data_IF_868408705475
#
_entry.id   IF_868408705475
#
_cell.length_a   1.000
_cell.length_b   1.000
_cell.length_c   1.000
_cell.angle_alpha   90.00
_cell.angle_beta   90.00
_cell.angle_gamma   90.00
#
_symmetry.space_group_name_H-M   'P 1'
#
loop_
_entity.id
_entity.type
_entity.pdbx_description
1 polymer ?
#
# COMPACT_ATOMS: atom_id res chain seq x y z
N UNK A 1 -7.95 -8.34 18.93
CA UNK A 1 -7.37 -7.68 18.28
C UNK A 1 -6.51 -8.45 17.52
N UNK A 2 -4.93 -8.86 18.91
CA UNK A 2 -3.67 -9.48 18.69
C UNK A 2 -4.15 -10.92 17.74
N UNK A 3 -5.26 -11.58 18.59
CA UNK A 3 -5.92 -12.59 17.81
C UNK A 3 -6.35 -13.03 16.69
N UNK A 4 -6.83 -12.45 16.05
CA UNK A 4 -7.60 -11.80 14.77
C UNK A 4 -6.14 -11.67 13.88
N UNK A 5 -5.39 -10.81 14.30
CA UNK A 5 -4.19 -11.05 13.20
C UNK A 5 -3.50 -11.93 13.27
N UNK A 6 -3.12 -12.67 14.39
CA UNK A 6 -2.68 -14.26 14.57
C UNK A 6 -3.41 -15.03 13.58
N UNK A 7 -4.73 -15.01 13.66
CA UNK A 7 -5.40 -15.90 12.79
C UNK A 7 -5.39 -15.49 11.05
N UNK A 8 -5.41 -14.36 10.84
CA UNK A 8 -4.74 -14.01 9.86
C UNK A 8 -3.87 -14.37 9.06
N UNK A 9 -2.41 -14.16 9.47
CA UNK A 9 -1.33 -14.68 9.27
C UNK A 9 -1.59 -15.94 9.48
N UNK A 10 -1.88 -16.98 10.29
CA UNK A 10 -1.73 -18.53 10.33
C UNK A 10 -2.53 -19.38 8.88
N UNK A 11 -3.59 -17.71 8.75
CA UNK A 11 -4.35 -19.16 8.05
C UNK A 11 -3.63 -18.44 6.25
N UNK A 12 -3.42 -17.38 6.64
CA UNK A 12 -3.04 -16.76 4.62
C UNK A 12 -1.66 -18.08 4.60
N UNK A 13 -2.07 -18.49 3.50
CA UNK A 13 -1.06 -19.28 2.61
C UNK A 13 -1.49 -20.97 3.25
N UNK A 14 -2.10 -20.91 4.05
CA UNK A 14 -2.36 -22.37 4.47
C UNK A 14 -3.85 -23.12 4.76
N UNK A 15 -4.26 -23.81 3.37
CA UNK A 15 -5.60 -23.85 2.89
C UNK A 15 -5.93 -24.99 3.99
N UNK A 16 -4.69 -26.22 4.77
CA UNK A 16 -5.09 -27.05 5.58
C UNK A 16 -5.70 -25.79 6.76
N UNK A 17 -5.34 -25.62 7.34
CA UNK A 17 -5.87 -24.80 8.73
C UNK A 17 -7.31 -23.68 8.18
N UNK A 18 -7.37 -23.41 6.51
CA UNK A 18 -8.66 -23.34 6.72
C UNK A 18 -9.85 -24.02 6.17
N UNK A 19 -9.20 -24.99 6.03
CA UNK A 19 -10.30 -25.83 5.54
C UNK A 19 -11.01 -26.57 7.32
N UNK A 20 -9.99 -26.67 7.95
CA UNK A 20 -9.86 -27.24 9.37
C UNK A 20 -10.92 -25.81 10.16
N UNK A 21 -10.58 -24.61 9.85
CA UNK A 21 -11.73 -23.78 10.27
C UNK A 21 -13.14 -23.52 10.05
N UNK A 22 -13.44 -24.11 8.64
CA UNK A 22 -14.77 -24.24 7.93
C UNK A 22 -15.52 -25.31 7.91
N UNK A 23 -14.66 -26.60 8.28
CA UNK A 23 -14.84 -27.73 8.23
C UNK A 23 -16.89 -27.65 9.70
N UNK A 24 -17.69 -28.43 8.96
CA UNK A 24 -19.04 -28.92 9.86
C UNK A 24 -18.43 -29.44 10.79
N UNK A 25 -19.55 -29.47 12.00
CA UNK A 25 -19.26 -30.23 13.42
C UNK A 25 -19.88 -31.97 12.45
N UNK A 26 -18.95 -32.70 13.65
CA UNK A 26 -18.97 -34.33 12.92
C UNK A 26 -20.20 -34.57 13.46
N UNK A 27 -21.31 -34.09 14.27
CA UNK A 27 -22.33 -34.57 14.79
C UNK A 27 -23.49 -34.33 13.91
N UNK A 28 -23.21 -33.43 12.54
CA UNK A 28 -24.21 -33.44 11.72
C UNK A 28 -23.59 -32.98 10.38
N UNK A 29 -22.96 -34.51 9.83
CA UNK A 29 -22.50 -34.31 8.28
C UNK A 29 -23.59 -34.08 6.69
N UNK A 30 -24.86 -34.56 7.53
CA UNK A 30 -25.84 -33.93 6.56
C UNK A 30 -26.15 -32.39 6.19
N UNK A 31 -25.91 -31.85 6.85
CA UNK A 31 -26.35 -30.69 6.66
C UNK A 31 -25.00 -29.85 5.97
N UNK A 32 -25.38 -28.69 4.54
CA UNK A 32 -24.61 -27.99 3.98
C UNK A 32 -24.43 -26.60 4.94
N UNK A 33 -23.64 -26.66 5.86
CA UNK A 33 -23.80 -25.61 6.92
C UNK A 33 -22.38 -26.00 7.47
N UNK A 34 -21.47 -24.07 6.97
CA UNK A 34 -20.31 -24.22 7.83
C UNK A 34 -20.51 -24.39 9.31
N UNK A 35 -18.89 -24.50 9.51
CA UNK A 35 -18.55 -24.89 11.24
C UNK A 35 -19.11 -23.92 11.82
N UNK A 36 -19.16 -23.89 13.12
CA UNK A 36 -19.74 -22.84 14.00
C UNK A 36 -18.86 -21.86 14.10
N UNK A 37 -17.50 -21.97 14.11
CA UNK A 37 -16.59 -20.86 13.85
C UNK A 37 -16.35 -19.74 13.02
N UNK A 38 -17.13 -20.37 11.27
CA UNK A 38 -17.22 -19.05 10.50
C UNK A 38 -18.72 -18.66 10.32
N UNK A 39 -20.02 -19.52 11.17
CA UNK A 39 -20.89 -18.68 11.44
C UNK A 39 -21.01 -17.61 12.07
N UNK A 40 -19.78 -17.96 13.34
CA UNK A 40 -19.83 -16.64 14.31
C UNK A 40 -19.22 -15.31 13.62
N UNK A 41 -18.04 -15.87 13.14
CA UNK A 41 -17.11 -15.07 12.37
C UNK A 41 -18.24 -14.12 11.37
N UNK A 42 -19.37 -14.36 10.63
CA UNK A 42 -20.20 -13.74 9.24
C UNK A 42 -21.22 -12.96 10.39
N UNK A 43 -21.82 -13.79 11.41
CA UNK A 43 -22.08 -12.78 12.07
C UNK A 43 -22.10 -11.30 13.03
N UNK A 44 -19.96 -11.95 13.23
CA UNK A 44 -20.03 -10.87 13.67
C UNK A 44 -19.86 -9.54 12.92
N UNK A 45 -19.26 -10.01 11.52
CA UNK A 45 -18.92 -9.37 10.47
C UNK A 45 -20.46 -8.36 9.76
N UNK A 46 -21.87 -8.87 10.43
CA UNK A 46 -23.20 -8.70 9.51
C UNK A 46 -23.27 -7.33 11.00
N UNK A 47 -22.76 -7.80 12.15
CA UNK A 47 -23.28 -6.84 12.96
C UNK A 47 -23.17 -5.25 12.86
N UNK A 48 -24.26 -4.24 12.82
CA UNK A 48 -24.21 -2.88 12.71
C UNK A 48 -23.83 -1.66 13.65
N UNK A 49 -24.00 -2.43 15.21
CA UNK A 49 -24.20 -1.16 16.18
C UNK A 49 -22.69 -1.53 16.63
N UNK A 50 -21.13 -0.43 16.45
CA UNK A 50 -20.49 -0.58 17.15
C UNK A 50 -19.54 0.90 17.18
N UNK A 51 -18.89 0.88 18.29
CA UNK A 51 -18.00 1.58 18.76
C UNK A 51 -16.45 2.02 17.58
N UNK A 52 -15.61 2.29 17.76
CA UNK A 52 -14.37 2.47 16.90
C UNK A 52 -13.36 1.62 17.20
N UNK A 53 -13.61 0.76 18.15
CA UNK A 53 -12.63 -0.42 18.41
C UNK A 53 -12.95 -1.72 17.67
N UNK A 54 -14.67 -1.87 17.84
CA UNK A 54 -15.91 -2.97 17.14
C UNK A 54 -15.79 -2.61 15.75
N UNK A 55 -15.73 -1.05 15.22
CA UNK A 55 -15.32 -1.17 13.44
C UNK A 55 -14.34 -1.85 13.67
N UNK A 56 -13.11 -1.69 14.24
CA UNK A 56 -11.69 -2.29 13.45
C UNK A 56 -11.73 -4.01 13.68
N UNK A 57 -12.50 -4.40 14.71
CA UNK A 57 -12.25 -5.86 14.79
C UNK A 57 -13.59 -6.74 13.71
N UNK A 58 -14.53 -5.74 13.89
CA UNK A 58 -15.45 -6.00 12.17
C UNK A 58 -14.46 -6.23 10.78
N UNK A 59 -13.51 -5.16 10.60
CA UNK A 59 -12.75 -4.80 9.72
C UNK A 59 -11.85 -6.43 9.64
N UNK A 60 -11.22 -6.29 10.70
CA UNK A 60 -10.50 -7.95 11.18
C UNK A 60 -10.88 -9.08 10.84
N UNK A 61 -12.13 -9.30 11.18
CA UNK A 61 -13.16 -10.17 10.95
C UNK A 61 -13.31 -10.17 9.34
N UNK A 62 -13.56 -9.47 8.76
CA UNK A 62 -14.02 -9.19 7.45
C UNK A 62 -12.60 -9.84 6.47
N UNK A 63 -11.79 -9.70 6.86
CA UNK A 63 -10.38 -9.80 6.23
C UNK A 63 -10.47 -11.19 6.60
N UNK A 64 -10.24 -11.82 7.65
CA UNK A 64 -10.37 -13.16 8.43
C UNK A 64 -11.14 -14.24 7.39
N UNK A 65 -12.31 -13.90 6.74
CA UNK A 65 -13.24 -14.11 5.98
C UNK A 65 -12.74 -14.22 4.78
N UNK A 66 -12.02 -12.84 4.35
CA UNK A 66 -11.94 -13.10 3.14
C UNK A 66 -10.85 -13.84 2.53
N UNK A 67 -9.26 -13.98 3.66
CA UNK A 67 -8.59 -14.84 3.69
C UNK A 67 -9.17 -16.54 3.45
N UNK A 68 -10.35 -16.63 4.17
CA UNK A 68 -10.91 -17.93 3.90
C UNK A 68 -11.41 -18.34 2.69
N UNK A 69 -11.72 -17.28 2.00
CA UNK A 69 -12.42 -17.39 0.89
C UNK A 69 -11.01 -17.32 -0.54
N UNK A 70 -10.26 -16.82 -0.13
CA UNK A 70 -8.73 -16.75 -1.40
C UNK A 70 -8.02 -18.12 -1.03
N UNK A 71 -8.14 -18.91 0.18
CA UNK A 71 -7.08 -20.12 0.52
C UNK A 71 -8.15 -21.32 1.11
N UNK A 72 -9.40 -21.30 0.24
CA UNK A 72 -10.29 -22.39 0.35
C UNK A 72 -9.72 -23.08 -0.60
N UNK A 73 -9.20 -24.82 -0.44
CA UNK A 73 -8.56 -25.57 -1.40
C UNK A 73 -9.30 -25.35 -2.74
N UNK A 74 -8.75 -25.47 -4.19
CA UNK A 74 -9.17 -25.28 -5.22
C UNK A 74 -10.26 -26.61 -5.83
N UNK A 75 -9.97 -27.62 -4.82
CA UNK A 75 -11.23 -28.64 -4.99
C UNK A 75 -12.32 -28.53 -5.01
N UNK A 76 -12.66 -27.35 -3.52
CA UNK A 76 -14.02 -27.37 -2.77
C UNK A 76 -14.71 -25.91 -3.69
N UNK A 77 -14.28 -25.82 -4.77
CA UNK A 77 -15.32 -24.46 -5.33
C UNK A 77 -16.87 -24.34 -5.02
N UNK A 78 -17.46 -25.17 -5.22
CA UNK A 78 -18.84 -25.62 -4.54
C UNK A 78 -19.13 -25.04 -3.43
N UNK A 79 -18.12 -25.20 -1.91
CA UNK A 79 -18.21 -24.47 -1.39
C UNK A 79 -17.91 -23.59 -0.79
N UNK A 80 -17.06 -22.99 -1.61
CA UNK A 80 -16.28 -21.13 -2.51
C UNK A 80 -17.86 -20.58 -2.26
N UNK A 81 -18.24 -20.92 -3.44
CA UNK A 81 -19.24 -20.35 -4.10
C UNK A 81 -20.64 -19.97 -2.95
N UNK A 82 -21.03 -21.08 -2.14
CA UNK A 82 -21.87 -20.97 -1.07
C UNK A 82 -21.54 -20.23 -0.32
N UNK A 83 -20.31 -20.58 0.38
CA UNK A 83 -19.36 -19.12 1.46
C UNK A 83 -19.59 -17.50 0.68
N UNK A 84 -19.63 -17.33 -0.80
CA UNK A 84 -19.74 -16.36 -1.20
C UNK A 84 -21.45 -15.82 -1.07
N UNK A 85 -22.14 -16.63 -1.87
CA UNK A 85 -23.77 -16.59 -1.50
C UNK A 85 -24.31 -16.05 -0.41
N UNK A 86 -23.63 -16.81 0.92
CA UNK A 86 -24.25 -16.79 1.82
C UNK A 86 -23.62 -14.99 2.62
N UNK A 87 -22.16 -14.72 1.99
CA UNK A 87 -21.62 -13.32 2.73
C UNK A 87 -22.20 -12.54 1.78
N UNK A 88 -22.64 -12.50 0.73
CA UNK A 88 -23.64 -11.40 0.07
C UNK A 88 -24.73 -10.98 0.77
N UNK A 89 -25.51 -12.34 0.95
CA UNK A 89 -27.04 -12.49 1.44
C UNK A 89 -26.93 -11.72 3.25
N UNK A 90 -25.93 -11.55 3.84
CA UNK A 90 -26.19 -11.55 5.36
C UNK A 90 -25.14 -10.42 5.15
N UNK A 91 -24.36 -9.85 4.85
CA UNK A 91 -23.43 -9.09 4.89
C UNK A 91 -23.16 -8.37 3.84
N UNK A 92 -23.37 -8.19 2.99
CA UNK A 92 -23.13 -7.62 1.25
C UNK A 92 -21.61 -7.72 0.97
N UNK A 93 -21.03 -8.30 -0.38
CA UNK A 93 -19.79 -8.39 -0.59
C UNK A 93 -18.80 -6.72 -0.26
N UNK A 94 -19.31 -5.96 -0.95
CA UNK A 94 -19.16 -4.61 -1.25
C UNK A 94 -18.73 -3.79 0.35
N UNK A 95 -19.67 -4.18 1.33
CA UNK A 95 -19.76 -3.75 2.79
C UNK A 95 -18.54 -4.93 3.31
N UNK A 96 -18.32 -6.00 2.97
CA UNK A 96 -17.04 -6.39 3.52
C UNK A 96 -16.05 -6.30 3.36
N UNK A 97 -15.67 -5.41 1.69
CA UNK A 97 -14.60 -4.69 1.30
C UNK A 97 -14.43 -3.31 1.82
N UNK A 98 -15.28 -2.63 1.83
CA UNK A 98 -15.66 -1.48 2.76
C UNK A 98 -14.48 -1.54 4.60
N UNK A 99 -15.76 -2.50 4.80
CA UNK A 99 -15.04 -2.66 6.05
C UNK A 99 -13.76 -3.01 6.21
N UNK A 100 -13.16 -3.86 5.47
CA UNK A 100 -11.56 -4.15 5.33
C UNK A 100 -11.02 -2.68 5.06
N UNK A 101 -10.93 -1.91 4.21
CA UNK A 101 -10.53 -0.63 3.46
C UNK A 101 -10.21 0.48 4.48
N UNK A 102 -11.36 0.34 6.13
CA UNK A 102 -11.29 1.32 6.98
C UNK A 102 -10.46 0.56 7.99
N UNK A 103 -9.60 0.01 7.87
CA UNK A 103 -8.66 -0.44 8.66
C UNK A 103 -7.45 0.27 8.13
N UNK A 104 -7.02 0.76 7.02
CA UNK A 104 -6.00 0.70 6.84
C UNK A 104 -6.27 3.31 6.80
N UNK A 105 -7.14 3.04 6.61
CA UNK A 105 -7.60 4.64 7.86
C UNK A 105 -7.22 4.84 8.68
N UNK A 106 -7.57 4.10 9.73
CA UNK A 106 -7.54 4.33 11.23
C UNK A 106 -5.76 4.94 11.24
N UNK A 107 -5.98 5.84 12.11
CA UNK A 107 -4.34 6.53 12.92
C UNK A 107 -3.16 5.17 13.49
N UNK A 108 -4.29 4.80 14.01
CA UNK A 108 -3.77 3.00 14.84
C UNK A 108 -2.56 2.46 13.65
N UNK A 109 -3.01 2.30 12.77
CA UNK A 109 -2.60 1.68 11.45
C UNK A 109 -1.86 2.40 10.64
N UNK A 110 -1.74 3.34 10.19
CA UNK A 110 -0.95 4.73 10.20
C UNK A 110 0.42 4.89 10.54
N UNK A 111 0.59 4.55 11.58
CA UNK A 111 0.99 4.78 12.54
C UNK A 111 2.11 2.90 12.92
N UNK A 112 1.29 2.48 13.00
CA UNK A 112 2.33 0.90 13.01
C UNK A 112 2.68 0.79 11.89
N UNK A 113 2.39 1.19 10.47
CA UNK A 113 2.85 0.97 8.93
C UNK A 113 4.57 2.29 8.87
N UNK A 114 4.94 2.44 9.80
CA UNK A 114 6.06 3.31 10.16
C UNK A 114 7.29 3.05 10.33
N UNK A 115 7.49 2.00 11.13
CA UNK A 115 8.63 1.33 11.79
C UNK A 115 7.87 0.25 12.51
N UNK A 116 9.47 -1.22 12.43
CA UNK A 116 9.10 -2.55 12.70
C UNK A 116 9.19 -2.15 13.91
N UNK A 117 9.84 -0.97 14.71
CA UNK A 117 9.89 -0.73 16.39
C UNK A 117 8.43 -0.04 17.18
N UNK A 118 8.26 -0.93 17.78
CA UNK A 118 6.77 -0.26 18.71
C UNK A 118 7.11 0.86 19.37
N UNK A 119 6.25 1.89 18.97
CA UNK A 119 6.96 3.24 19.58
C UNK A 119 5.02 3.40 20.17
N UNK A 120 4.70 3.13 21.45
CA UNK A 120 3.29 4.25 21.90
C UNK A 120 3.81 4.28 23.37
N UNK A 121 3.26 5.33 23.98
CA UNK A 121 3.58 5.55 25.13
C UNK A 121 2.64 4.85 26.08
N UNK A 122 1.48 4.69 25.97
CA UNK A 122 0.40 3.79 26.71
C UNK A 122 0.28 2.36 25.56
N UNK A 123 -0.17 1.10 26.70
CA UNK A 123 -0.12 -0.26 26.22
C UNK A 123 -1.49 -0.29 24.95
N UNK A 124 -2.71 1.16 25.27
CA UNK A 124 -3.55 0.83 24.37
C UNK A 124 -3.93 1.19 22.91
N UNK A 125 -2.03 2.03 22.62
CA UNK A 125 -1.84 2.34 21.52
C UNK A 125 -1.25 1.59 20.70
N UNK A 126 -1.03 0.18 20.98
CA UNK A 126 -0.72 -1.06 20.54
C UNK A 126 -1.62 -2.04 19.92
N UNK A 127 -2.07 -1.50 19.08
CA UNK A 127 -3.16 -2.16 17.82
C UNK A 127 -2.69 -2.94 16.73
N UNK A 128 -2.04 -2.35 16.15
CA UNK A 128 -1.73 -3.04 14.94
C UNK A 128 0.14 -3.44 15.18
N UNK A 129 0.57 -4.57 14.72
CA UNK A 129 2.05 -5.03 14.60
C UNK A 129 2.26 -4.32 13.05
N UNK A 130 3.56 -4.17 13.18
CA UNK A 130 4.64 -3.71 11.84
C UNK A 130 4.16 -4.66 10.59
N UNK A 131 4.78 -6.22 10.89
CA UNK A 131 4.43 -7.08 9.84
C UNK A 131 3.37 -7.90 9.51
N UNK A 132 2.33 -7.09 10.53
CA UNK A 132 0.84 -7.34 10.18
C UNK A 132 0.10 -6.85 9.09
N UNK A 133 1.15 -5.27 9.43
CA UNK A 133 0.30 -4.70 7.79
C UNK A 133 1.07 -4.51 6.66
N UNK A 134 2.10 -5.19 6.39
CA UNK A 134 2.19 -5.54 5.39
C UNK A 134 1.67 -6.97 4.76
N UNK A 135 1.33 -7.83 5.48
CA UNK A 135 0.26 -8.95 5.32
C UNK A 135 -0.99 -8.46 4.76
N UNK A 136 -1.46 -7.17 5.84
CA UNK A 136 -2.42 -6.43 5.13
C UNK A 136 -2.52 -6.02 3.89
N UNK A 137 -1.86 -5.10 3.43
CA UNK A 137 -1.81 -4.33 2.03
C UNK A 137 -2.12 -5.56 0.78
N UNK A 138 -1.15 -6.63 1.29
CA UNK A 138 -0.77 -8.02 0.39
C UNK A 138 -2.94 -8.66 0.10
N UNK A 139 -3.09 -9.11 1.49
CA UNK A 139 -4.60 -9.45 1.39
C UNK A 139 -5.41 -8.49 1.34
N UNK A 140 -5.45 -7.67 1.31
CA UNK A 140 -7.01 -5.96 1.55
C UNK A 140 -6.79 -6.69 -0.43
N UNK A 141 -6.02 -6.88 -0.80
CA UNK A 141 -5.78 -6.48 -2.39
C UNK A 141 -6.34 -8.04 -3.14
N UNK A 142 -5.91 -8.88 -2.69
CA UNK A 142 -6.15 -10.24 -2.97
C UNK A 142 -7.72 -10.54 -2.58
N UNK A 143 -8.09 -10.49 -1.54
CA UNK A 143 -9.77 -10.60 -0.98
C UNK A 143 -10.78 -9.85 -1.88
N UNK A 144 -10.38 -7.97 -2.00
CA UNK A 144 -10.78 -7.74 -3.05
C UNK A 144 -11.37 -8.03 -4.62
N UNK A 145 -10.11 -8.78 -5.00
CA UNK A 145 -10.66 -9.36 -6.58
C UNK A 145 -11.15 -10.81 -6.12
N UNK A 146 -11.08 -11.57 -5.11
CA UNK A 146 -11.59 -12.78 -5.10
C UNK A 146 -12.87 -12.48 -4.71
N UNK A 147 -13.73 -11.55 -3.93
CA UNK A 147 -15.17 -10.94 -3.72
C UNK A 147 -15.59 -10.65 -4.76
N UNK A 148 -15.09 -9.63 -5.77
CA UNK A 148 -15.35 -8.98 -6.87
C UNK A 148 -15.40 -10.27 -8.39
N UNK A 149 -14.99 -11.06 -7.87
CA UNK A 149 -14.46 -11.99 -9.43
C UNK A 149 -16.15 -11.93 -10.34
N UNK A 150 -17.39 -11.70 -10.01
CA UNK A 150 -18.20 -11.54 -11.31
C UNK A 150 -18.80 -10.10 -11.72
N UNK A 151 -17.99 -9.34 -10.50
CA UNK A 151 -17.81 -7.93 -11.12
C UNK A 151 -16.78 -7.33 -12.06
N UNK A 152 -16.39 -8.18 -12.60
CA UNK A 152 -15.12 -8.31 -13.66
C UNK A 152 -16.29 -6.83 -14.67
N UNK A 153 -15.84 -5.60 -14.55
CA UNK A 153 -16.18 -4.95 -15.34
C UNK A 153 -15.20 -5.55 -16.88
N UNK A 154 -16.58 -6.03 -18.07
CA UNK A 154 -16.36 -6.33 -19.34
C UNK A 154 -15.24 -5.74 -19.65
N UNK A 155 -14.01 -6.09 -20.30
CA UNK A 155 -13.15 -5.12 -21.09
C UNK A 155 -13.61 -3.97 -21.69
N UNK A 156 -15.09 -3.96 -21.79
CA UNK A 156 -15.42 -2.64 -22.58
C UNK A 156 -16.02 -1.71 -21.37
N UNK A 157 -15.90 -2.57 -20.21
CA UNK A 157 -15.92 -1.54 -18.84
C UNK A 157 -15.18 -0.90 -18.07
N UNK A 158 -13.68 -1.52 -18.39
CA UNK A 158 -12.12 -0.88 -17.94
C UNK A 158 -11.72 -0.17 -19.23
N UNK A 159 -12.05 -0.36 -20.07
CA UNK A 159 -11.46 0.75 -21.21
C UNK A 159 -12.51 1.88 -21.02
N UNK A 160 -14.07 1.91 -21.07
CA UNK A 160 -15.07 2.83 -20.99
C UNK A 160 -14.18 4.01 -19.67
N UNK A 161 -13.74 2.87 -18.35
CA UNK A 161 -13.56 3.88 -17.20
C UNK A 161 -12.11 4.11 -17.70
N UNK A 162 -11.23 3.82 -17.96
CA UNK A 162 -9.86 4.34 -18.78
C UNK A 162 -10.27 5.23 -19.48
N UNK A 163 -11.11 5.50 -20.22
CA UNK A 163 -11.39 6.26 -21.40
C UNK A 163 -11.90 7.86 -20.66
N UNK A 164 -12.41 7.61 -19.52
CA UNK A 164 -13.25 8.42 -19.09
C UNK A 164 -12.26 9.20 -18.45
N UNK A 165 -11.07 8.64 -17.58
CA UNK A 165 -10.23 8.56 -16.43
C UNK A 165 -8.88 9.64 -17.95
N UNK A 166 -9.06 9.71 -18.82
CA UNK A 166 -7.70 10.03 -20.07
C UNK A 166 -8.77 11.27 -20.74
N UNK A 167 -9.92 11.28 -20.71
CA UNK A 167 -10.94 12.98 -21.12
C UNK A 167 -10.75 14.10 -20.00
N UNK A 168 -11.00 13.46 -18.28
CA UNK A 168 -10.84 14.01 -17.52
C UNK A 168 -10.00 14.49 -17.05
N UNK A 169 -8.39 13.87 -17.46
CA UNK A 169 -7.02 14.44 -17.69
C UNK A 169 -6.71 15.58 -19.05
N UNK A 170 -7.22 14.86 -19.99
CA UNK A 170 -7.07 15.81 -21.39
C UNK A 170 -7.54 17.21 -20.92
N UNK A 171 -8.81 17.23 -20.78
CA UNK A 171 -9.68 18.40 -19.97
C UNK A 171 -9.00 19.26 -19.55
N UNK A 172 -8.45 18.67 -18.18
CA UNK A 172 -7.36 19.42 -17.31
C UNK A 172 -6.34 19.91 -17.86
N UNK A 173 -5.71 18.98 -18.60
CA UNK A 173 -4.23 19.43 -19.25
C UNK A 173 -4.98 20.98 -20.22
N UNK A 174 -5.52 20.65 -20.26
CA UNK A 174 -6.42 22.02 -21.30
C UNK A 174 -6.48 23.21 -20.65
N UNK A 175 -6.94 23.08 -19.74
CA UNK A 175 -7.10 24.13 -18.82
C UNK A 175 -5.93 24.63 -18.26
N UNK A 176 -5.52 24.27 -18.00
CA UNK A 176 -3.69 24.07 -17.18
C UNK A 176 -2.91 24.77 -18.85
N UNK A 177 -2.81 24.23 -19.96
CA UNK A 177 -2.52 25.08 -20.73
C UNK A 177 -3.11 26.34 -20.83
N UNK A 178 -4.01 26.84 -21.03
CA UNK A 178 -4.92 27.93 -21.15
C UNK A 178 -4.31 28.99 -20.43
N UNK A 179 -4.73 28.46 -18.34
CA UNK A 179 -4.23 29.61 -17.82
C UNK A 179 -2.42 29.58 -17.69
N UNK A 180 -1.69 28.68 -18.23
CA UNK A 180 0.04 28.86 -18.23
C UNK A 180 -0.08 29.75 -19.62
N UNK A 181 -0.62 30.24 -20.57
CA UNK A 181 -0.55 31.33 -21.92
C UNK A 181 -0.82 32.85 -21.38
N UNK A 182 -1.92 32.64 -20.46
CA UNK A 182 -2.44 33.82 -19.92
C UNK A 182 -1.84 34.70 -18.56
N UNK A 183 -1.04 33.77 -17.83
CA UNK A 183 -0.06 34.13 -16.95
C UNK A 183 1.06 34.81 -17.97
N UNK A 184 1.09 33.89 -19.02
CA UNK A 184 2.63 34.46 -19.78
C UNK A 184 2.68 35.92 -20.31
N UNK A 185 0.94 36.05 -20.96
CA UNK A 185 0.23 37.67 -21.11
C UNK A 185 0.71 38.53 -20.18
N UNK A 186 0.00 38.29 -18.98
CA UNK A 186 0.57 39.49 -17.39
C UNK A 186 1.83 39.42 -17.00
N UNK A 187 2.58 38.39 -17.57
CA UNK A 187 3.52 38.39 -17.46
C UNK A 187 4.71 39.72 -18.02
N UNK A 188 4.61 39.46 -19.44
CA UNK A 188 5.02 40.14 -20.52
C UNK A 188 3.87 41.84 -20.42
N UNK A 189 3.02 42.03 -19.90
CA UNK A 189 2.41 43.17 -19.95
C UNK A 189 3.17 44.35 -18.37
N UNK A 190 3.25 42.87 -17.02
CA UNK A 190 4.03 43.66 -15.94
C UNK A 190 6.06 44.42 -16.24
N UNK A 191 5.95 43.40 -17.60
CA UNK A 191 7.45 43.52 -17.92
C UNK A 191 7.27 44.97 -18.79
N UNK A 192 6.62 45.22 -19.36
CA UNK A 192 6.26 46.79 -19.97
C UNK A 192 5.79 47.75 -19.12
N UNK A 193 5.17 47.10 -18.28
CA UNK A 193 5.05 48.33 -17.31
C UNK A 193 5.85 48.46 -16.23
N UNK A 194 6.89 47.51 -16.26
CA UNK A 194 8.20 47.85 -15.14
C UNK A 194 9.25 48.60 -15.93
N UNK A 195 9.58 48.63 -17.78
CA UNK A 195 10.21 49.26 -18.24
C UNK A 195 9.31 50.70 -18.39
N UNK A 196 8.36 50.72 -18.71
CA UNK A 196 7.85 52.58 -18.57
C UNK A 196 8.08 53.11 -17.59
N UNK A 197 7.94 52.54 -16.58
CA UNK A 197 8.02 53.10 -15.21
C UNK A 197 9.47 53.28 -15.23
N UNK A 198 10.08 52.49 -15.28
CA UNK A 198 11.96 52.43 -15.03
C UNK A 198 12.35 54.17 -16.08
N UNK A 199 11.63 54.09 -17.29
CA UNK A 199 12.07 55.05 -18.43
C UNK A 199 11.23 56.37 -17.82
N UNK A 200 10.35 56.66 -17.34
CA UNK A 200 9.84 57.77 -16.85
C UNK A 200 10.38 58.10 -15.20
N UNK A 201 10.95 57.47 -14.67
CA UNK A 201 12.08 57.70 -13.18
C UNK A 201 13.45 58.40 -13.77
N UNK A 202 13.68 57.24 -14.44
CA UNK A 202 15.17 58.28 -15.42
C UNK A 202 14.58 59.47 -16.11
N UNK A 203 13.61 59.87 -16.45
CA UNK A 203 13.37 61.34 -17.27
C UNK A 203 12.76 62.35 -16.08
N UNK A 204 12.70 61.71 -15.14
CA UNK A 204 12.03 62.65 -13.88
C UNK A 204 13.71 62.60 -12.85
N UNK A 205 14.94 62.32 -13.64
CA UNK A 205 16.18 62.27 -12.93
C UNK A 205 16.39 61.96 -11.87
N UNK A 206 15.52 60.78 -11.59
CA UNK A 206 15.87 60.03 -10.03
C UNK A 206 16.69 58.90 -10.41
N UNK A 207 17.64 58.79 -8.86
CA UNK A 207 18.38 57.56 -9.23
C UNK A 207 17.80 56.54 -9.06
N UNK A 208 18.00 55.55 -10.28
CA UNK A 208 17.24 54.10 -10.08
C UNK A 208 18.54 52.74 -10.09
N UNK A 209 18.32 52.02 -9.35
CA UNK A 209 19.51 51.04 -8.99
C UNK A 209 19.32 49.96 -10.21
N UNK A 210 20.41 50.00 -11.13
CA UNK A 210 20.67 49.07 -12.67
C UNK A 210 21.21 47.59 -11.58
N UNK A 211 20.32 46.78 -11.23
CA UNK A 211 21.21 45.60 -10.49
C UNK A 211 20.58 44.16 -11.63
N UNK A 212 20.09 44.63 -12.94
CA UNK A 212 19.63 43.58 -14.12
C UNK A 212 20.19 43.94 -15.31
N UNK A 213 21.56 44.01 -15.45
CA UNK A 213 22.34 43.38 -16.47
C UNK A 213 23.41 42.68 -16.31
N UNK A 214 22.92 41.56 -15.88
CA UNK A 214 24.07 40.13 -15.54
C UNK A 214 22.39 39.76 -17.09
N UNK A 215 23.90 39.69 -18.04
CA UNK A 215 23.73 38.69 -18.86
C UNK A 215 23.84 37.49 -18.14
N UNK A 216 23.10 36.63 -17.96
CA UNK A 216 23.28 35.18 -17.88
C UNK A 216 23.59 34.39 -19.28
N UNK A 217 24.13 34.14 -19.45
CA UNK A 217 24.73 33.39 -21.21
C UNK A 217 23.84 32.14 -20.60
N UNK A 218 22.29 31.46 -21.50
CA UNK A 218 22.06 30.38 -21.29
C UNK A 218 22.51 29.55 -22.62
N UNK A 219 23.47 28.80 -22.11
CA UNK A 219 24.22 27.90 -22.92
C UNK A 219 22.95 26.78 -23.53
N UNK A 220 22.74 27.29 -24.92
CA UNK A 220 22.09 26.93 -26.16
C UNK A 220 21.77 25.67 -26.09
N UNK A 221 21.91 24.78 -25.24
CA UNK A 221 21.27 22.88 -25.37
C UNK A 221 19.60 22.95 -26.52
N UNK A 222 20.64 22.53 -27.53
CA UNK A 222 19.23 22.00 -28.57
C UNK A 222 18.63 21.32 -27.81
N UNK A 223 16.56 21.54 -27.76
CA UNK A 223 15.95 21.00 -27.30
C UNK A 223 15.56 19.79 -28.23
N UNK A 224 15.59 18.45 -27.10
CA UNK A 224 15.29 17.28 -27.71
C UNK A 224 13.89 16.90 -28.32
N UNK A 225 14.13 16.54 -29.58
CA UNK A 225 12.47 16.89 -30.29
C UNK A 225 12.10 15.39 -29.71
N UNK A 226 10.61 15.38 -28.82
CA UNK A 226 9.81 14.11 -28.85
C UNK A 226 9.82 13.31 -29.96
N UNK A 227 10.31 12.67 -30.35
CA UNK A 227 9.81 11.17 -31.09
C UNK A 227 8.85 10.09 -30.04
N UNK A 228 8.35 9.60 -30.69
CA UNK A 228 6.71 8.72 -30.26
C UNK A 228 7.72 7.42 -29.88
N UNK A 229 6.95 6.79 -28.85
CA UNK A 229 6.94 5.74 -28.22
C UNK A 229 7.56 4.56 -28.38
N UNK A 230 8.34 3.94 -28.13
CA UNK A 230 8.91 2.72 -28.56
C UNK A 230 8.56 1.46 -27.03
N UNK A 231 7.86 0.75 -27.34
CA UNK A 231 7.77 -0.52 -26.40
C UNK A 231 9.37 -1.12 -25.80
N UNK A 232 9.70 -1.40 -24.69
CA UNK A 232 10.04 -2.53 -24.10
C UNK A 232 10.75 -2.23 -22.77
N UNK A 233 10.60 -3.06 -21.46
CA UNK A 233 11.61 -3.63 -20.89
C UNK A 233 11.89 -2.57 -19.41
N UNK A 234 11.62 -3.23 -18.61
CA UNK A 234 11.91 -3.00 -16.88
C UNK A 234 13.24 -4.13 -16.58
N UNK A 235 13.58 -4.47 -15.85
CA UNK A 235 14.39 -2.94 -14.83
C UNK A 235 15.85 -3.14 -14.31
N UNK A 236 16.54 -2.27 -14.08
CA UNK A 236 17.55 -2.22 -13.69
C UNK A 236 17.98 -1.05 -12.59
N UNK A 237 17.46 -0.81 -11.28
CA UNK A 237 18.62 0.32 -10.42
C UNK A 237 19.45 -0.14 -10.01
N UNK A 238 20.48 0.47 -10.53
CA UNK A 238 22.05 0.95 -10.14
C UNK A 238 22.10 1.96 -9.04
N UNK A 239 22.08 1.52 -7.45
CA UNK A 239 22.22 2.52 -6.22
C UNK A 239 23.53 3.39 -6.65
N UNK A 240 24.10 4.43 -6.48
CA UNK A 240 24.77 5.30 -6.23
C UNK A 240 25.52 5.05 -5.02
N UNK A 241 26.75 4.70 -4.41
CA UNK A 241 27.30 4.69 -3.72
C UNK A 241 27.90 6.16 -3.43
N UNK A 242 26.61 6.94 -2.29
CA UNK A 242 27.36 7.83 -1.08
C UNK A 242 28.41 7.47 0.03
N UNK A 243 29.61 7.84 -0.24
CA UNK A 243 30.69 7.82 0.56
C UNK A 243 30.44 8.65 1.74
N UNK A 244 30.27 8.58 2.86
CA UNK A 244 30.23 9.45 3.80
C UNK A 244 30.97 8.89 5.28
N UNK A 245 32.47 9.45 5.14
CA UNK A 245 33.18 8.81 6.14
C UNK A 245 32.63 9.68 7.35
N UNK A 246 32.75 8.67 8.80
CA UNK A 246 32.56 10.05 9.82
C UNK A 246 33.92 10.53 10.52
N UNK A 247 33.14 11.59 10.74
CA UNK A 247 34.71 12.53 11.49
C UNK A 247 34.99 11.42 13.03
N UNK A 248 35.72 11.49 13.43
CA UNK A 248 36.54 10.56 14.47
C UNK A 248 36.82 11.54 15.28
N UNK A 249 36.30 12.57 16.05
CA UNK A 249 36.87 13.04 17.17
C UNK A 249 35.82 14.32 17.87
N UNK A 250 34.92 13.70 18.26
CA UNK A 250 34.16 14.29 19.81
C UNK A 250 33.66 13.00 20.80
N UNK A 251 33.76 12.29 20.73
CA UNK A 251 33.98 11.51 21.99
C UNK A 251 34.85 11.16 23.01
N UNK A 252 35.29 12.25 23.80
CA UNK A 252 36.36 11.99 24.91
C UNK A 252 35.73 12.48 25.98
N UNK A 253 35.91 11.84 27.35
CA UNK A 253 34.89 11.71 28.57
C UNK A 253 33.67 11.56 29.06
N UNK A 254 33.07 10.28 29.02
CA UNK A 254 32.04 10.06 29.78
C UNK A 254 32.27 8.57 30.34
N UNK A 255 32.50 8.14 31.58
CA UNK A 255 32.56 6.79 32.82
C UNK A 255 32.50 5.70 32.74
N UNK A 256 33.39 4.97 32.71
CA UNK A 256 32.58 3.69 32.64
C UNK A 256 31.68 2.67 33.35
N UNK A 257 30.42 2.04 33.08
CA UNK A 257 30.07 0.98 33.75
C UNK A 257 28.59 0.33 33.01
N UNK A 258 29.16 -0.98 32.74
CA UNK A 258 28.54 -2.07 32.48
C UNK A 258 27.31 -1.60 31.33
N UNK A 259 27.50 -2.73 30.20
CA UNK A 259 26.51 -3.83 29.16
C UNK A 259 27.73 -4.91 28.76
N UNK A 260 27.35 -5.92 29.91
CA UNK A 260 27.49 -7.24 29.25
C UNK A 260 26.24 -7.51 29.22
N UNK A 261 26.07 -8.58 28.01
CA UNK A 261 26.31 -9.30 26.99
C UNK A 261 26.09 -9.33 25.39
N UNK A 262 27.07 -9.62 24.72
CA UNK A 262 27.34 -10.06 23.23
C UNK A 262 28.28 -11.19 23.23
N UNK A 263 27.44 -12.92 22.91
CA UNK A 263 27.98 -13.26 22.22
C UNK A 263 27.08 -14.40 22.67
N UNK A 264 26.29 -15.45 22.10
CA UNK A 264 25.97 -17.11 21.33
C UNK A 264 24.77 -16.99 20.91
N UNK A 265 25.41 -17.15 19.07
CA UNK A 265 24.62 -17.87 18.17
C UNK A 265 25.69 -19.09 18.10
N UNK A 266 25.00 -19.82 17.75
CA UNK A 266 25.71 -21.40 16.88
C UNK A 266 25.51 -21.07 15.91
N UNK A 267 26.23 -21.20 14.78
CA UNK A 267 26.29 -21.73 13.47
C UNK A 267 25.49 -23.26 13.33
N UNK A 268 24.30 -22.85 12.55
CA UNK A 268 23.65 -24.32 11.57
C UNK A 268 23.03 -24.01 10.53
N UNK A 269 22.83 -24.49 9.16
CA UNK A 269 22.39 -24.25 8.23
C UNK A 269 23.27 -23.86 7.20
N UNK A 270 24.39 -23.66 6.23
CA UNK A 270 24.16 -23.89 5.18
C UNK A 270 25.08 -25.02 4.69
N UNK A 271 24.33 -25.41 3.52
CA UNK A 271 24.69 -26.39 2.47
C UNK A 271 23.19 -27.30 2.03
N UNK A 272 22.78 -27.18 1.21
CA UNK A 272 21.89 -28.22 0.43
C UNK A 272 22.38 -27.66 -0.81
N UNK A 273 23.81 -28.54 -1.67
CA UNK A 273 23.30 -28.53 -3.09
C UNK A 273 24.22 -30.49 -3.58
N UNK A 274 22.95 -30.92 -3.89
CA UNK A 274 23.73 -32.09 -5.10
C UNK A 274 23.51 -33.61 -4.90
N UNK A 275 22.65 -34.47 -5.16
CA UNK A 275 22.86 -35.69 -5.63
C UNK A 275 23.65 -36.13 -6.49
N UNK A 276 24.18 -37.41 -6.91
CA UNK A 276 23.27 -38.65 -6.84
C UNK A 276 23.80 -40.18 -6.38
N UNK A 277 23.20 -41.49 -6.16
CA UNK A 277 23.08 -42.30 -6.96
C UNK A 277 23.34 -43.56 -5.93
N UNK A 278 22.69 -44.81 -5.93
CA UNK A 278 23.18 -45.77 -5.99
C UNK A 278 23.19 -47.30 -4.73
N UNK A 279 22.64 -48.43 -5.08
CA UNK A 279 22.91 -49.52 -4.44
C UNK A 279 22.28 -50.22 -3.10
N UNK A 280 21.14 -51.08 -3.17
CA UNK A 280 20.59 -52.50 -2.86
C UNK A 280 21.39 -52.80 -1.87
N UNK A 281 20.12 -53.37 -1.16
CA UNK A 281 20.21 -54.60 -0.42
C UNK A 281 21.05 -56.07 0.54
N UNK A 282 21.08 -56.70 0.81
CA UNK A 282 19.53 -57.42 1.56
C UNK A 282 18.83 -57.04 2.37
#
# INVERSE_FOLDING_TARGET
MGLLQLLCVWLCHFPKAVAKLIEPEESNRNKESFGINLSLLIAEAASVDADHTECTVRGLVALLIGICVCYLPKSDEARKERLLQELEQRVGLDAIIERINQISRTEAFALATRAPQPRASHAQELIFDYEFTILFRTMEYEVAQALQKDKKPGNEDVIASMQNELETMRLEKVKLEIANKDLLVLVSDLDQKCKFYKNNLRSLNQPVSDDSDADVDIPSNPIPQLSKPALAVSPQLSVPQVSVAPNRQQFQNLPPQQYQYAATLPQLYDQTQCEPTYLLTP
#
